data_IF_674753800744
#
_entry.id   IF_674753800744
#
_cell.length_a   1.000
_cell.length_b   1.000
_cell.length_c   1.000
_cell.angle_alpha   90.00
_cell.angle_beta   90.00
_cell.angle_gamma   90.00
#
_symmetry.space_group_name_H-M   'P 1'
#
loop_
_entity.id
_entity.type
_entity.pdbx_description
1 polymer ?
#
# COMPACT_ATOMS: atom_id res chain seq x y z
N UNK A 1 51.84 -38.54 -23.44
CA UNK A 1 51.11 -37.90 -24.48
C UNK A 1 49.73 -38.42 -23.74
N UNK A 2 49.11 -39.39 -23.11
CA UNK A 2 48.52 -40.34 -23.13
C UNK A 2 47.80 -39.00 -21.70
N UNK A 3 48.39 -38.86 -20.74
CA UNK A 3 47.80 -37.90 -19.64
C UNK A 3 47.26 -36.40 -20.05
N UNK A 4 47.91 -35.98 -21.41
CA UNK A 4 47.12 -34.78 -21.77
C UNK A 4 45.99 -34.67 -22.78
N UNK A 5 45.96 -35.84 -23.52
CA UNK A 5 44.44 -36.15 -23.80
C UNK A 5 43.98 -36.25 -23.57
N UNK A 6 43.59 -36.93 -22.18
CA UNK A 6 42.87 -37.38 -21.62
C UNK A 6 42.29 -35.75 -20.51
N UNK A 7 43.37 -35.03 -20.40
CA UNK A 7 42.87 -33.63 -19.34
C UNK A 7 42.11 -32.71 -20.48
N UNK A 8 42.80 -32.86 -21.91
CA UNK A 8 41.62 -31.80 -23.05
C UNK A 8 40.37 -32.82 -23.11
N UNK A 9 39.94 -34.05 -22.95
CA UNK A 9 38.31 -35.01 -23.51
C UNK A 9 37.81 -34.70 -22.27
N UNK A 10 38.29 -34.36 -21.31
CA UNK A 10 37.74 -34.30 -19.65
C UNK A 10 36.87 -32.97 -20.10
N UNK A 11 38.00 -31.33 -20.65
CA UNK A 11 37.60 -30.43 -19.97
C UNK A 11 36.76 -29.70 -21.19
N UNK A 12 36.92 -30.67 -22.72
CA UNK A 12 35.44 -30.63 -23.73
C UNK A 12 34.67 -31.19 -23.06
N UNK A 13 34.30 -32.29 -22.54
CA UNK A 13 33.10 -32.84 -22.00
C UNK A 13 32.60 -31.76 -20.90
N UNK A 14 33.48 -31.44 -19.89
CA UNK A 14 32.45 -30.14 -19.09
C UNK A 14 32.27 -29.21 -19.49
N UNK A 15 32.92 -28.59 -20.45
CA UNK A 15 32.52 -27.45 -21.75
C UNK A 15 31.12 -27.38 -21.86
N UNK A 16 30.91 -28.36 -22.94
CA UNK A 16 29.93 -29.06 -23.26
C UNK A 16 28.60 -29.39 -22.32
N UNK A 17 28.83 -29.61 -21.26
CA UNK A 17 28.39 -29.64 -20.30
C UNK A 17 27.38 -28.47 -19.51
N UNK A 18 28.72 -27.51 -19.32
CA UNK A 18 27.76 -26.17 -19.00
C UNK A 18 27.16 -25.32 -20.06
N UNK A 19 27.90 -25.35 -21.12
CA UNK A 19 26.84 -25.19 -22.36
C UNK A 19 25.47 -25.85 -22.07
N UNK A 20 25.51 -27.02 -22.18
CA UNK A 20 23.96 -27.62 -22.27
C UNK A 20 23.34 -26.91 -21.02
N UNK A 21 23.66 -26.85 -19.84
CA UNK A 21 22.90 -26.52 -18.23
C UNK A 21 22.99 -24.88 -18.77
N UNK A 22 24.03 -23.84 -19.53
CA UNK A 22 22.90 -22.68 -19.22
C UNK A 22 22.41 -22.32 -20.34
N UNK A 23 22.44 -23.61 -21.45
CA UNK A 23 20.60 -23.32 -22.46
C UNK A 23 19.47 -23.75 -21.75
N UNK A 24 19.47 -24.76 -21.00
CA UNK A 24 18.43 -25.36 -20.70
C UNK A 24 18.24 -24.37 -19.40
N UNK A 25 18.96 -23.55 -18.85
CA UNK A 25 18.44 -22.29 -17.71
C UNK A 25 17.65 -21.23 -18.79
N UNK A 26 18.33 -21.24 -19.94
CA UNK A 26 17.27 -19.69 -20.88
C UNK A 26 16.16 -20.44 -21.24
N UNK A 27 16.12 -21.56 -21.35
CA UNK A 27 14.65 -22.27 -21.76
C UNK A 27 13.90 -22.31 -20.84
N UNK A 28 14.43 -22.09 -19.79
CA UNK A 28 13.42 -22.48 -18.55
C UNK A 28 13.04 -21.14 -17.84
N UNK A 29 13.91 -20.12 -18.16
CA UNK A 29 12.89 -18.65 -17.75
C UNK A 29 12.60 -18.69 -18.57
N UNK A 30 12.68 -18.19 -19.81
CA UNK A 30 11.40 -17.92 -20.79
C UNK A 30 10.26 -18.56 -21.19
N UNK A 31 10.24 -20.18 -20.32
CA UNK A 31 8.99 -21.21 -20.02
C UNK A 31 8.29 -20.46 -18.70
N UNK A 32 9.37 -20.10 -18.02
CA UNK A 32 8.61 -19.48 -16.33
C UNK A 32 7.94 -17.93 -16.84
N UNK A 33 8.64 -17.09 -16.88
CA UNK A 33 8.37 -15.90 -17.22
C UNK A 33 7.11 -15.37 -18.16
N UNK A 34 7.22 -16.36 -19.41
CA UNK A 34 6.23 -15.70 -20.63
C UNK A 34 6.61 -14.84 -21.12
N UNK A 35 6.33 -13.45 -20.62
CA UNK A 35 6.61 -12.15 -20.84
C UNK A 35 7.62 -11.51 -20.95
N UNK A 36 8.31 -10.69 -21.83
CA UNK A 36 9.06 -10.47 -21.63
C UNK A 36 10.69 -11.11 -20.82
N UNK A 37 11.08 -12.42 -21.79
CA UNK A 37 12.15 -13.20 -21.53
C UNK A 37 13.15 -12.30 -21.51
N UNK A 38 13.61 -11.76 -22.49
CA UNK A 38 15.22 -11.46 -22.88
C UNK A 38 15.48 -10.35 -21.43
N UNK A 39 14.34 -9.43 -21.31
CA UNK A 39 15.00 -8.77 -19.66
C UNK A 39 14.87 -9.36 -18.22
N UNK A 40 14.35 -10.21 -18.12
CA UNK A 40 14.33 -10.93 -16.82
C UNK A 40 15.69 -12.16 -16.97
N UNK A 41 15.81 -12.52 -18.33
CA UNK A 41 17.56 -13.51 -17.99
C UNK A 41 18.54 -12.47 -17.93
N UNK A 42 18.62 -10.69 -18.18
CA UNK A 42 19.44 -10.17 -17.87
C UNK A 42 19.46 -9.84 -16.53
N UNK A 43 18.03 -9.59 -16.22
CA UNK A 43 18.20 -10.06 -14.80
C UNK A 43 18.44 -10.60 -13.58
N UNK A 44 17.94 -11.87 -14.02
CA UNK A 44 18.30 -13.10 -13.20
C UNK A 44 19.53 -13.12 -13.14
N UNK A 45 20.87 -12.86 -14.53
CA UNK A 45 22.29 -12.93 -14.56
C UNK A 45 22.79 -11.98 -13.45
N UNK A 46 21.93 -11.20 -13.73
CA UNK A 46 22.98 -9.69 -12.77
C UNK A 46 22.39 -10.24 -11.33
N UNK A 47 21.01 -10.53 -10.79
CA UNK A 47 21.04 -11.56 -9.37
C UNK A 47 21.52 -12.82 -8.85
N UNK A 48 22.14 -13.82 -9.50
CA UNK A 48 22.59 -15.02 -9.66
C UNK A 48 23.90 -14.59 -9.80
N UNK A 49 24.68 -13.46 -10.32
CA UNK A 49 25.98 -13.76 -10.06
C UNK A 49 26.47 -12.68 -8.87
N UNK A 50 26.00 -12.98 -7.81
CA UNK A 50 26.36 -12.11 -6.67
C UNK A 50 25.71 -12.80 -5.60
N UNK A 51 26.21 -12.30 -4.59
CA UNK A 51 26.26 -13.27 -3.31
C UNK A 51 24.97 -12.38 -2.35
N UNK A 52 25.45 -11.31 -2.61
CA UNK A 52 24.53 -9.75 -2.23
C UNK A 52 23.47 -9.62 -2.70
N UNK A 53 22.72 -8.96 -2.08
CA UNK A 53 21.35 -8.33 -2.46
C UNK A 53 22.28 -7.54 -4.06
N UNK A 54 21.09 -7.82 -5.26
CA UNK A 54 21.27 -6.44 -6.21
C UNK A 54 20.44 -6.05 -6.52
N UNK A 55 20.17 -4.19 -6.68
CA UNK A 55 19.14 -3.79 -7.02
C UNK A 55 19.17 -3.78 -8.76
N UNK A 56 17.85 -3.82 -8.96
CA UNK A 56 17.36 -4.06 -10.44
C UNK A 56 16.01 -3.81 -10.31
N UNK A 57 15.81 -3.31 -11.26
CA UNK A 57 14.18 -2.15 -11.68
C UNK A 57 13.89 -2.31 -12.48
N UNK A 58 12.32 -2.44 -12.01
CA UNK A 58 11.13 -3.05 -12.80
C UNK A 58 9.90 -2.16 -12.72
N UNK A 59 9.77 -1.04 -13.95
CA UNK A 59 8.68 -0.51 -13.86
C UNK A 59 7.64 -1.23 -14.32
N UNK A 60 7.45 -1.90 -14.78
CA UNK A 60 6.10 -2.86 -14.78
C UNK A 60 5.62 -3.00 -12.98
N UNK A 61 6.72 -3.79 -12.20
CA UNK A 61 6.10 -3.99 -10.84
C UNK A 61 5.82 -2.60 -10.08
N UNK A 62 6.43 -1.69 -10.38
CA UNK A 62 6.12 -0.43 -9.80
C UNK A 62 5.13 0.10 -9.98
N UNK A 63 4.59 0.42 -11.31
CA UNK A 63 3.22 0.89 -11.66
C UNK A 63 2.37 -0.19 -11.33
N UNK A 64 1.88 -1.03 -11.73
CA UNK A 64 1.04 -1.96 -11.13
C UNK A 64 1.29 -2.65 -9.38
N UNK A 65 1.42 -1.84 -9.14
CA UNK A 65 2.44 -2.75 -7.44
C UNK A 65 1.51 -3.92 -7.23
N UNK A 66 1.15 -3.79 -6.19
CA UNK A 66 1.02 -5.18 -5.27
C UNK A 66 -0.40 -6.40 -6.79
N UNK A 67 -0.65 -5.85 -7.45
CA UNK A 67 -1.41 -6.45 -8.68
C UNK A 67 -0.32 -7.47 -9.86
N UNK A 68 0.61 -6.70 -9.79
CA UNK A 68 1.37 -7.24 -10.18
C UNK A 68 2.30 -8.38 -10.11
N UNK A 69 2.43 -8.18 -8.69
CA UNK A 69 3.03 -9.47 -7.62
C UNK A 69 2.07 -10.45 -7.25
N UNK A 70 0.46 -10.41 -7.43
CA UNK A 70 0.03 -11.29 -6.88
C UNK A 70 -0.61 -11.76 -8.05
N UNK A 71 -0.31 -11.25 -9.48
CA UNK A 71 -0.62 -12.11 -10.94
C UNK A 71 0.36 -12.59 -11.17
N UNK A 72 1.56 -12.99 -10.65
CA UNK A 72 3.11 -13.91 -10.47
C UNK A 72 2.53 -14.81 -9.42
N UNK A 73 1.64 -15.07 -8.64
CA UNK A 73 1.82 -15.81 -7.32
C UNK A 73 2.70 -15.47 -5.94
N UNK A 74 3.14 -14.24 -6.61
CA UNK A 74 4.26 -13.56 -5.35
C UNK A 74 3.31 -12.88 -4.21
N UNK A 75 2.77 -13.62 -3.48
CA UNK A 75 1.68 -13.35 -2.53
C UNK A 75 1.87 -12.99 -1.29
N UNK A 76 3.35 -13.43 -0.68
CA UNK A 76 3.71 -13.06 0.51
C UNK A 76 4.28 -11.41 0.09
N UNK A 77 4.22 -10.68 -0.99
CA UNK A 77 4.99 -9.46 -1.35
C UNK A 77 3.98 -8.77 -1.72
N UNK A 78 2.73 -8.92 -2.31
CA UNK A 78 1.27 -8.86 -2.88
C UNK A 78 0.81 -7.96 -1.55
N UNK A 79 0.55 -8.49 -0.41
CA UNK A 79 -0.02 -8.08 0.76
C UNK A 79 0.19 -7.10 1.38
N UNK A 80 1.89 -7.39 1.97
CA UNK A 80 2.40 -5.65 2.63
C UNK A 80 2.52 -4.94 1.55
N UNK A 81 2.60 -5.05 0.70
CA UNK A 81 2.82 -3.75 -0.33
C UNK A 81 1.05 -2.99 -0.33
N UNK A 82 0.24 -3.88 -0.50
CA UNK A 82 -0.94 -3.35 -0.69
C UNK A 82 -1.36 -2.92 0.66
N UNK A 83 -0.88 -3.65 1.96
CA UNK A 83 -1.12 -2.41 3.62
C UNK A 83 -0.85 -1.18 2.92
N UNK A 84 0.47 -1.32 2.71
CA UNK A 84 1.43 0.37 3.00
C UNK A 84 0.53 1.13 1.39
N UNK A 85 0.35 0.87 0.70
CA UNK A 85 -0.50 0.93 -0.69
C UNK A 85 -1.51 2.00 0.14
N UNK A 86 -2.74 1.57 0.79
CA UNK A 86 -3.84 1.56 1.05
C UNK A 86 -3.43 2.83 1.96
N UNK A 87 -2.83 2.33 3.03
CA UNK A 87 -2.30 3.50 3.87
C UNK A 87 -2.38 5.20 3.44
N UNK A 88 -1.23 5.11 2.04
CA UNK A 88 -0.99 6.13 1.16
C UNK A 88 -2.24 6.35 0.29
N UNK A 89 -3.35 5.48 -0.59
CA UNK A 89 -4.40 6.26 -0.90
C UNK A 89 -5.34 6.50 0.23
N UNK A 90 -5.32 5.89 1.12
CA UNK A 90 -6.64 6.21 2.23
C UNK A 90 -5.58 8.31 2.71
N UNK A 91 -4.48 8.27 3.24
CA UNK A 91 -4.38 9.35 3.44
C UNK A 91 -4.82 10.20 2.11
N UNK A 92 -4.52 10.21 1.31
CA UNK A 92 -4.67 11.36 -0.27
C UNK A 92 -6.02 11.45 -0.41
N UNK A 93 -6.55 10.26 -0.21
CA UNK A 93 -9.14 10.35 -0.47
C UNK A 93 -9.16 11.28 1.47
N UNK A 94 -8.42 11.02 2.57
CA UNK A 94 -8.89 11.89 3.63
C UNK A 94 -8.15 13.39 3.23
N UNK A 95 -7.12 13.60 3.03
CA UNK A 95 -6.72 14.96 2.67
C UNK A 95 -7.56 15.68 1.47
N UNK A 96 -7.29 15.23 0.85
CA UNK A 96 -8.49 15.59 -0.86
C UNK A 96 -9.68 15.82 -0.73
N UNK A 97 -10.87 14.73 -0.31
CA UNK A 97 -12.06 14.86 -0.47
C UNK A 97 -13.11 14.23 0.69
N UNK A 98 -11.95 13.98 1.82
CA UNK A 98 -12.32 13.25 3.08
C UNK A 98 -13.27 14.36 4.06
N UNK A 99 -14.21 14.07 4.78
CA UNK A 99 -14.85 14.68 5.98
C UNK A 99 -14.22 14.83 7.28
N UNK A 100 -13.03 15.81 7.21
CA UNK A 100 -11.83 15.89 8.25
C UNK A 100 -12.61 16.68 9.51
N UNK A 101 -13.69 16.90 9.14
CA UNK A 101 -14.87 18.23 10.65
C UNK A 101 -15.96 17.27 10.93
N UNK A 102 -15.89 16.02 10.07
CA UNK A 102 -16.97 15.06 10.32
C UNK A 102 -17.64 14.67 12.16
N UNK A 103 -16.51 14.50 12.67
CA UNK A 103 -16.30 14.25 14.42
C UNK A 103 -16.45 15.55 15.03
N UNK A 104 -16.00 16.73 14.66
CA UNK A 104 -16.26 18.11 15.29
C UNK A 104 -17.88 18.57 14.86
N UNK A 105 -18.20 17.77 13.84
CA UNK A 105 -19.68 18.43 13.99
C UNK A 105 -20.47 17.26 14.43
N UNK A 106 -20.37 15.75 14.97
CA UNK A 106 -20.82 15.24 15.22
C UNK A 106 -20.72 15.90 16.95
N UNK A 107 -20.13 16.10 17.52
CA UNK A 107 -19.59 16.66 19.16
C UNK A 107 -20.78 17.98 19.07
N UNK A 108 -20.17 18.57 18.34
CA UNK A 108 -21.31 20.22 17.71
C UNK A 108 -22.90 19.73 18.63
N UNK A 109 -23.05 19.38 17.69
CA UNK A 109 -24.62 18.28 17.31
C UNK A 109 -24.75 17.80 19.07
N UNK A 110 -24.13 17.25 19.48
CA UNK A 110 -23.96 16.63 20.88
C UNK A 110 -24.50 17.89 22.08
N UNK A 111 -23.68 18.68 21.64
CA UNK A 111 -23.41 19.55 22.75
C UNK A 111 -24.74 20.87 22.47
N UNK A 112 -25.42 21.29 21.10
CA UNK A 112 -25.90 22.07 21.28
C UNK A 112 -27.49 21.25 21.69
N UNK A 113 -27.77 20.23 21.50
CA UNK A 113 -28.66 19.08 21.90
C UNK A 113 -28.71 19.62 23.47
N UNK A 114 -27.98 19.56 24.12
CA UNK A 114 -27.72 20.02 25.39
C UNK A 114 -28.03 21.53 25.97
N UNK A 115 -27.28 21.98 25.31
CA UNK A 115 -27.25 23.58 25.08
C UNK A 115 -28.92 24.12 25.11
N UNK A 116 -29.88 23.82 24.42
CA UNK A 116 -31.31 24.07 23.98
C UNK A 116 -31.78 23.74 25.62
N UNK A 117 -31.57 23.13 26.16
CA UNK A 117 -32.80 22.58 27.60
C UNK A 117 -31.62 24.05 28.66
N UNK A 118 -30.51 24.29 28.19
CA UNK A 118 -29.56 25.21 29.24
C UNK A 118 -29.87 26.72 29.44
N UNK A 119 -30.62 26.67 27.64
CA UNK A 119 -31.23 28.00 27.46
C UNK A 119 -32.53 28.21 27.67
N UNK A 120 -33.40 27.36 27.71
CA UNK A 120 -34.86 27.56 28.30
C UNK A 120 -34.79 27.41 29.89
N UNK A 121 -33.92 26.95 30.70
CA UNK A 121 -33.58 26.67 32.03
C UNK A 121 -33.02 28.22 32.25
N UNK A 122 -32.73 29.08 31.47
CA UNK A 122 -31.37 30.40 31.97
C UNK A 122 -32.90 31.12 31.85
N UNK A 123 -33.62 30.86 30.77
CA UNK A 123 -34.51 32.08 30.54
C UNK A 123 -36.17 32.03 31.57
N UNK A 124 -36.60 30.94 32.50
CA UNK A 124 -37.55 30.46 33.28
C UNK A 124 -36.41 31.16 34.38
N UNK A 125 -35.49 30.73 35.29
CA UNK A 125 -34.39 31.99 35.98
C UNK A 125 -34.60 32.89 35.87
N UNK A 126 -34.59 33.62 34.90
CA UNK A 126 -35.06 35.29 34.95
C UNK A 126 -35.83 35.72 35.03
N UNK A 127 -37.24 34.81 34.07
CA UNK A 127 -38.44 35.27 34.56
C UNK A 127 -38.63 35.29 35.80
N UNK A 128 -38.35 34.19 36.94
CA UNK A 128 -38.62 33.63 38.34
C UNK A 128 -37.90 34.15 39.16
N UNK A 129 -36.91 35.35 38.94
CA UNK A 129 -35.87 36.51 39.52
C UNK A 129 -35.14 35.11 40.33
N UNK A 130 -34.74 34.12 39.91
CA UNK A 130 -33.97 33.21 40.98
C UNK A 130 -32.29 33.71 41.01
N UNK A 131 -32.16 33.21 42.29
CA UNK A 131 -30.85 33.30 42.40
C UNK A 131 -29.76 32.37 41.83
N UNK A 132 -30.03 31.57 40.93
CA UNK A 132 -29.46 30.89 40.26
C UNK A 132 -29.28 31.07 39.01
N UNK A 133 -29.86 32.70 38.30
CA UNK A 133 -29.59 32.89 37.10
C UNK A 133 -27.76 33.20 36.62
N UNK A 134 -27.23 33.24 37.71
CA UNK A 134 -26.07 33.25 37.13
C UNK A 134 -25.03 32.01 37.32
N UNK A 135 -25.49 30.90 37.53
CA UNK A 135 -25.32 29.40 37.65
C UNK A 135 -25.29 29.16 36.06
N UNK A 136 -26.53 29.31 35.53
CA UNK A 136 -27.46 28.90 34.26
C UNK A 136 -26.48 29.68 32.97
N UNK A 137 -26.35 31.02 33.78
CA UNK A 137 -25.82 32.25 32.62
C UNK A 137 -23.97 31.38 32.15
N UNK A 138 -23.64 31.19 33.87
CA UNK A 138 -22.09 30.39 33.30
C UNK A 138 -22.54 28.89 32.50
N UNK A 139 -23.13 28.30 32.87
CA UNK A 139 -23.07 27.00 31.96
C UNK A 139 -23.40 26.99 30.73
N UNK A 140 -24.57 27.67 30.15
CA UNK A 140 -24.83 28.29 28.85
C UNK A 140 -23.30 28.74 28.14
N UNK A 141 -22.79 30.29 28.92
CA UNK A 141 -21.53 30.33 28.25
C UNK A 141 -20.18 29.26 28.02
N UNK A 142 -20.18 28.34 29.26
CA UNK A 142 -19.36 27.07 29.11
C UNK A 142 -19.14 26.34 27.63
N UNK A 143 -21.23 26.13 27.51
CA UNK A 143 -21.11 25.36 26.32
C UNK A 143 -20.78 26.36 25.25
N UNK A 144 -21.16 27.28 24.95
CA UNK A 144 -20.60 27.84 24.28
C UNK A 144 -19.46 28.51 23.69
N UNK A 145 -18.80 27.99 24.97
CA UNK A 145 -16.94 28.64 24.53
C UNK A 145 -16.27 27.24 24.25
N UNK A 146 -16.88 25.68 24.46
CA UNK A 146 -17.15 24.92 24.17
C UNK A 146 -16.85 24.66 22.45
N UNK A 147 -17.98 25.23 22.04
CA UNK A 147 -18.76 25.02 20.41
C UNK A 147 -17.85 25.24 19.64
N UNK A 148 -17.23 26.96 20.33
CA UNK A 148 -16.56 27.73 19.65
C UNK A 148 -15.25 27.05 19.02
N UNK A 149 -14.72 26.63 20.55
CA UNK A 149 -13.07 25.51 20.27
C UNK A 149 -13.44 24.73 19.52
N UNK A 150 -14.43 23.75 19.52
CA UNK A 150 -14.30 22.37 18.99
C UNK A 150 -14.36 22.90 16.86
N UNK A 151 -14.71 24.26 16.60
CA UNK A 151 -15.39 24.73 15.40
C UNK A 151 -14.01 25.36 14.71
N UNK A 152 -13.01 26.07 15.90
CA UNK A 152 -11.81 26.21 15.36
C UNK A 152 -10.99 25.23 15.62
N UNK A 153 -10.61 23.73 16.26
CA UNK A 153 -10.26 22.94 16.03
C UNK A 153 -10.27 22.40 14.76
N UNK A 154 -11.89 22.53 14.27
CA UNK A 154 -12.46 21.42 13.21
C UNK A 154 -11.76 22.63 11.66
N UNK A 155 -11.51 23.83 12.13
CA UNK A 155 -10.65 24.61 10.33
C UNK A 155 -9.61 24.23 10.87
N UNK A 156 -8.51 24.04 12.05
CA UNK A 156 -7.23 23.62 11.73
C UNK A 156 -7.16 22.31 11.12
N UNK A 157 -7.91 21.54 11.60
CA UNK A 157 -7.58 20.40 11.05
C UNK A 157 -8.17 19.98 9.19
N UNK A 158 -9.18 21.23 8.84
CA UNK A 158 -9.55 21.39 7.53
C UNK A 158 -8.55 21.82 6.88
N UNK A 159 -7.39 22.97 7.61
CA UNK A 159 -6.31 23.48 7.06
C UNK A 159 -5.37 22.75 6.63
N UNK A 160 -5.33 21.56 7.23
CA UNK A 160 -4.21 20.37 7.27
C UNK A 160 -4.03 19.12 6.63
N UNK A 161 -5.71 19.37 5.68
CA UNK A 161 -6.05 18.53 4.67
C UNK A 161 -4.97 18.48 3.45
N UNK A 162 -4.33 18.86 3.04
CA UNK A 162 -3.28 19.45 1.64
C UNK A 162 -2.25 18.45 2.40
N UNK A 163 -1.93 18.42 3.35
CA UNK A 163 -0.70 18.09 4.21
C UNK A 163 -0.84 16.49 4.67
N UNK A 164 -1.90 16.19 4.93
CA UNK A 164 -2.45 14.63 5.14
C UNK A 164 -2.28 14.60 3.47
N UNK A 165 -2.40 14.99 2.38
CA UNK A 165 -2.75 14.07 0.95
C UNK A 165 -1.20 14.26 0.70
N UNK A 166 -0.28 14.78 0.89
CA UNK A 166 1.03 15.01 0.65
C UNK A 166 2.03 13.89 1.71
N UNK A 167 1.89 14.01 2.50
CA UNK A 167 2.22 12.51 3.42
C UNK A 167 1.92 11.49 2.77
N UNK A 168 0.53 10.59 2.36
CA UNK A 168 -0.05 10.09 1.42
C UNK A 168 0.57 9.72 0.03
N UNK A 169 1.16 11.00 -0.88
CA UNK A 169 1.45 10.75 -1.77
C UNK A 169 2.83 10.74 -1.93
N UNK A 170 3.47 10.95 -0.79
CA UNK A 170 5.37 10.69 -0.81
C UNK A 170 5.14 9.12 -0.41
N UNK A 171 4.38 8.44 0.64
CA UNK A 171 4.18 7.00 1.24
C UNK A 171 4.39 6.64 -0.13
N UNK A 172 3.23 6.84 -1.15
CA UNK A 172 3.02 5.94 -2.10
C UNK A 172 4.09 6.00 -2.68
N UNK A 173 4.86 7.43 -3.48
CA UNK A 173 6.14 7.16 -4.62
C UNK A 173 6.99 6.46 -3.80
N UNK A 174 7.38 6.25 -2.18
CA UNK A 174 8.55 5.50 -1.58
C UNK A 174 8.39 3.76 -2.12
N UNK A 175 6.83 3.50 -1.99
CA UNK A 175 6.24 2.18 -1.81
C UNK A 175 6.39 1.79 -3.39
N UNK A 176 6.17 2.47 -4.28
CA UNK A 176 6.28 2.18 -5.78
C UNK A 176 7.89 2.13 -6.14
N UNK A 177 8.80 2.98 -5.38
CA UNK A 177 10.12 2.64 -5.47
C UNK A 177 10.67 1.31 -5.33
N UNK A 178 10.41 0.99 -3.92
CA UNK A 178 10.97 -0.10 -2.90
C UNK A 178 9.88 -1.31 -3.85
N UNK A 179 8.82 -1.29 -4.46
CA UNK A 179 8.24 -1.79 -5.50
C UNK A 179 9.16 -2.87 -6.62
N UNK A 180 9.49 -1.17 -7.54
CA UNK A 180 10.45 -1.47 -8.26
C UNK A 180 11.35 -2.06 -8.02
N UNK A 181 12.17 -1.59 -7.10
CA UNK A 181 13.97 -2.52 -7.04
C UNK A 181 13.49 -3.58 -6.56
N UNK A 182 12.49 -4.31 -5.76
CA UNK A 182 12.41 -5.54 -4.84
C UNK A 182 11.97 -7.16 -6.14
N UNK A 183 11.15 -6.15 -6.79
CA UNK A 183 10.25 -7.41 -7.84
C UNK A 183 11.13 -8.35 -8.71
N UNK A 184 12.38 -8.09 -9.34
CA UNK A 184 13.57 -9.17 -10.02
C UNK A 184 13.77 -10.04 -8.67
N UNK A 185 14.36 -9.36 -7.78
CA UNK A 185 14.67 -10.19 -7.01
C UNK A 185 13.41 -11.52 -5.97
N UNK A 186 12.07 -11.14 -5.84
CA UNK A 186 11.46 -11.88 -5.53
C UNK A 186 10.87 -12.30 -6.52
N UNK A 187 10.85 -12.53 -7.71
CA UNK A 187 11.07 -13.29 -8.99
C UNK A 187 11.61 -14.16 -9.10
N UNK A 188 13.19 -13.99 -8.93
CA UNK A 188 14.17 -14.91 -9.13
C UNK A 188 13.82 -15.92 -8.29
N UNK A 189 13.82 -15.44 -6.58
CA UNK A 189 13.91 -16.52 -5.68
C UNK A 189 12.22 -17.77 -5.96
N UNK A 190 11.57 -17.17 -6.84
CA UNK A 190 9.86 -17.55 -7.08
C UNK A 190 10.23 -18.37 -8.57
N UNK A 191 11.74 -18.17 -8.81
CA UNK A 191 11.87 -18.71 -10.04
C UNK A 191 12.73 -20.10 -9.81
N UNK A 192 13.58 -20.37 -9.05
CA UNK A 192 14.54 -21.20 -8.35
C UNK A 192 13.37 -21.91 -7.53
N UNK A 193 12.34 -21.80 -6.82
CA UNK A 193 11.28 -22.61 -5.94
C UNK A 193 10.84 -23.29 -7.56
N UNK A 194 10.36 -22.42 -8.70
CA UNK A 194 9.48 -23.38 -9.74
C UNK A 194 10.43 -24.52 -9.78
N UNK A 195 11.89 -24.14 -10.12
CA UNK A 195 12.85 -24.94 -10.80
C UNK A 195 12.68 -26.42 -10.04
N UNK A 196 12.62 -26.27 -8.53
CA UNK A 196 12.83 -27.51 -7.74
C UNK A 196 11.14 -28.18 -7.89
N UNK A 197 10.20 -27.87 -7.78
CA UNK A 197 8.91 -27.57 -7.60
C UNK A 197 8.18 -27.19 -9.15
N UNK A 198 7.91 -28.02 -10.13
CA UNK A 198 7.61 -27.93 -11.28
C UNK A 198 5.84 -27.79 -11.37
N UNK A 199 5.45 -28.37 -9.89
CA UNK A 199 4.00 -28.37 -9.61
C UNK A 199 3.21 -26.66 -9.48
N UNK A 200 4.45 -25.99 -9.13
CA UNK A 200 4.21 -24.73 -8.87
C UNK A 200 4.03 -23.98 -10.54
N UNK A 201 3.29 -23.31 -10.34
CA UNK A 201 2.87 -22.09 -11.83
C UNK A 201 3.91 -21.03 -12.32
N UNK A 202 4.03 -21.30 -13.17
CA UNK A 202 4.81 -20.23 -14.08
C UNK A 202 3.61 -19.55 -14.95
N UNK A 203 4.61 -17.93 -15.25
CA UNK A 203 3.54 -16.91 -16.13
C UNK A 203 3.13 -16.07 -15.37
N UNK A 204 1.85 -15.46 -16.35
CA UNK A 204 0.94 -14.78 -15.88
C UNK A 204 0.15 -14.99 -16.68
N UNK A 205 -1.20 -14.72 -15.70
CA UNK A 205 -2.73 -15.47 -16.58
C UNK A 205 -3.58 -14.46 -16.07
N UNK A 206 -4.06 -13.75 -17.19
CA UNK A 206 -4.93 -12.82 -17.15
C UNK A 206 -6.13 -13.33 -16.21
N UNK A 207 -6.42 -14.23 -15.79
CA UNK A 207 -7.58 -14.96 -14.63
C UNK A 207 -7.27 -14.30 -13.11
N UNK A 208 -5.73 -14.30 -12.82
CA UNK A 208 -4.90 -13.87 -11.90
C UNK A 208 -4.89 -12.40 -11.76
N UNK A 209 -4.46 -11.70 -12.78
CA UNK A 209 -4.60 -10.11 -13.33
C UNK A 209 -5.94 -9.59 -12.79
N UNK A 210 -6.57 -10.11 -13.47
CA UNK A 210 -8.42 -9.43 -12.99
C UNK A 210 -8.54 -10.10 -11.30
N UNK A 211 -8.11 -11.24 -10.75
CA UNK A 211 -8.51 -11.59 -9.93
C UNK A 211 -7.74 -10.69 -8.61
N UNK A 212 -6.63 -10.52 -8.64
CA UNK A 212 -5.76 -9.51 -7.92
C UNK A 212 -6.23 -8.36 -7.98
N UNK A 213 -6.38 -7.48 -9.17
CA UNK A 213 -7.04 -5.92 -9.30
C UNK A 213 -7.94 -5.57 -8.71
N UNK A 214 -9.23 -7.06 -8.78
CA UNK A 214 -10.59 -7.28 -8.01
C UNK A 214 -10.45 -6.81 -6.42
N UNK A 215 -9.64 -8.12 -6.26
CA UNK A 215 -8.72 -7.71 -4.62
C UNK A 215 -8.77 -6.40 -4.11
N UNK A 216 -7.30 -6.53 -4.97
CA UNK A 216 -7.07 -4.67 -4.35
C UNK A 216 -7.69 -3.61 -4.42
N UNK A 217 -8.82 -3.76 -5.61
CA UNK A 217 -9.65 -2.79 -5.48
C UNK A 217 -10.41 -2.89 -4.75
N UNK A 218 -11.06 -3.59 -4.30
CA UNK A 218 -12.54 -3.71 -3.40
C UNK A 218 -11.35 -3.44 -1.93
N UNK A 219 -10.58 -3.87 -2.05
CA UNK A 219 -9.47 -3.47 0.06
C UNK A 219 -9.51 -2.28 -0.18
N UNK A 220 -8.64 -1.32 -1.39
CA UNK A 220 -8.80 0.09 -1.64
C UNK A 220 -9.67 1.01 -1.06
N UNK A 221 -10.45 0.76 -2.04
CA UNK A 221 -11.85 1.23 -2.53
C UNK A 221 -12.80 1.02 -0.91
N UNK A 222 -12.86 0.04 -0.15
CA UNK A 222 -13.36 -0.11 1.01
C UNK A 222 -12.88 0.88 2.24
N UNK A 223 -11.07 1.08 1.99
CA UNK A 223 -10.67 1.65 3.01
C UNK A 223 -10.77 3.14 3.09
N UNK A 224 -10.58 3.76 1.78
CA UNK A 224 -10.78 4.58 1.10
C UNK A 224 -12.10 5.35 1.67
N UNK A 225 -13.15 4.52 1.39
CA UNK A 225 -14.51 5.19 1.91
C UNK A 225 -14.53 4.92 3.32
N UNK A 226 -14.43 4.23 4.34
CA UNK A 226 -14.60 4.19 5.31
C UNK A 226 -13.91 4.57 6.56
N UNK A 227 -12.69 5.26 5.94
CA UNK A 227 -11.67 5.72 6.70
C UNK A 227 -11.91 7.53 6.23
N UNK A 228 -12.25 7.83 5.18
CA UNK A 228 -12.85 9.47 4.74
C UNK A 228 -14.04 10.00 4.63
N UNK A 229 -15.18 8.95 4.75
CA UNK A 229 -16.24 9.38 5.48
C UNK A 229 -16.65 8.70 6.36
N UNK A 230 -16.23 8.86 7.52
CA UNK A 230 -16.34 8.33 8.64
C UNK A 230 -18.22 8.72 9.24
N UNK A 231 -19.24 8.31 9.14
CA UNK A 231 -20.80 8.40 9.28
C UNK A 231 -21.03 7.00 9.91
#
# INVERSE_FOLDING_TARGET
MTETVQTQLDDAIDFKVAEKFAEERLDNIRTFVQTNPDYYIKQFDKIGGSSRFTPTFNASAGILGPIWFGARGLWMWALPFLIIETLGYVQIARGLIGDLAADARARIESIEGTLELRRQQLASAIESQSDKVDVYKRTVKSLEDSIEGIRLEAQEIADQGIWIALTGLIILIAVKFAQSVIANSALEARFSEWLSDRSIRSGVSLRQVILSALFMAVIVGTAMYHYSFPG
#
